data_IF_448690877321
#
_entry.id   IF_448690877321
#
_cell.length_a   1.000
_cell.length_b   1.000
_cell.length_c   1.000
_cell.angle_alpha   90.00
_cell.angle_beta   90.00
_cell.angle_gamma   90.00
#
_symmetry.space_group_name_H-M   'P 1'
#
loop_
_entity.id
_entity.type
_entity.pdbx_description
1 polymer ?
#
# COMPACT_ATOMS: atom_id res chain seq x y z
N UNK A 1 7.57 -37.58 -8.96
CA UNK A 1 6.56 -37.38 -8.72
C UNK A 1 6.52 -36.52 -7.40
N UNK A 2 6.93 -37.37 -6.50
CA UNK A 2 7.09 -36.69 -4.81
C UNK A 2 7.86 -34.67 -4.48
N UNK A 3 8.80 -35.20 -5.73
CA UNK A 3 9.40 -33.14 -6.04
C UNK A 3 8.87 -32.53 -6.38
N UNK A 4 7.86 -32.95 -7.32
CA UNK A 4 6.96 -31.87 -8.07
C UNK A 4 5.54 -31.55 -7.10
N UNK A 5 5.54 -32.45 -6.26
CA UNK A 5 4.53 -32.32 -5.52
C UNK A 5 4.13 -31.53 -4.13
N UNK A 6 6.15 -31.14 -3.94
CA UNK A 6 6.48 -30.52 -2.69
C UNK A 6 6.69 -29.42 -3.37
N UNK A 7 7.19 -29.44 -4.33
CA UNK A 7 7.40 -27.86 -5.08
C UNK A 7 5.70 -26.81 -5.40
N UNK A 8 4.91 -27.51 -5.58
CA UNK A 8 3.38 -27.26 -5.76
C UNK A 8 2.85 -27.12 -4.23
N UNK A 9 3.39 -28.08 -3.09
CA UNK A 9 3.21 -27.34 -1.89
C UNK A 9 3.50 -26.13 -1.73
N UNK A 10 4.90 -25.81 -1.72
CA UNK A 10 5.60 -24.69 -1.51
C UNK A 10 5.06 -23.83 -1.78
N UNK A 11 4.78 -23.68 -3.01
CA UNK A 11 4.40 -22.36 -4.39
C UNK A 11 2.75 -22.46 -3.54
N UNK A 12 1.58 -23.07 -3.26
CA UNK A 12 0.67 -23.23 -3.01
C UNK A 12 0.55 -22.41 -1.46
N UNK A 13 1.95 -22.84 -0.86
CA UNK A 13 2.18 -21.38 1.17
C UNK A 13 2.30 -20.31 0.94
N UNK A 14 3.25 -20.20 -0.65
CA UNK A 14 3.42 -18.44 -0.25
C UNK A 14 2.34 -18.08 -1.09
N UNK A 15 1.77 -18.22 -2.13
CA UNK A 15 0.02 -17.90 -2.45
C UNK A 15 -0.68 -17.29 -1.12
N UNK A 16 -0.68 -18.97 -0.12
CA UNK A 16 -1.38 -18.44 0.61
C UNK A 16 -0.84 -17.38 2.05
N UNK A 17 0.30 -17.21 2.30
CA UNK A 17 0.46 -16.41 3.34
C UNK A 17 0.68 -14.67 2.35
N UNK A 18 0.96 -14.19 1.29
CA UNK A 18 1.26 -13.41 0.64
C UNK A 18 -0.56 -13.45 0.42
N UNK A 19 -1.67 -14.01 -0.17
CA UNK A 19 -2.87 -13.96 0.04
C UNK A 19 -3.62 -13.69 1.69
N UNK A 20 -3.18 -13.93 2.47
CA UNK A 20 -3.78 -14.16 3.85
C UNK A 20 -3.00 -12.92 4.61
N UNK A 21 -1.59 -12.26 4.29
CA UNK A 21 -1.02 -11.58 5.31
C UNK A 21 -0.01 -10.43 4.49
N UNK A 22 0.33 -9.01 4.55
CA UNK A 22 0.84 -8.16 4.20
C UNK A 22 2.19 -8.64 4.43
N UNK A 23 2.71 -9.96 4.10
CA UNK A 23 4.08 -10.03 4.26
C UNK A 23 5.44 -9.23 4.06
N UNK A 24 5.36 -8.50 3.37
CA UNK A 24 6.41 -7.23 2.99
C UNK A 24 6.22 -6.56 4.05
N UNK A 25 5.26 -5.61 4.76
CA UNK A 25 5.02 -5.03 5.45
C UNK A 25 5.47 -5.37 6.96
N UNK A 26 5.06 -6.42 7.44
CA UNK A 26 5.69 -7.10 8.60
C UNK A 26 7.24 -7.20 8.41
N UNK A 27 7.46 -7.91 7.48
CA UNK A 27 9.03 -8.18 7.48
C UNK A 27 9.67 -6.81 7.10
N UNK A 28 9.54 -5.83 6.77
CA UNK A 28 10.03 -4.40 6.67
C UNK A 28 9.95 -3.34 7.86
N UNK A 29 8.72 -3.43 8.58
CA UNK A 29 8.28 -3.27 9.70
C UNK A 29 9.20 -3.83 10.99
N UNK A 30 9.73 -5.16 10.94
CA UNK A 30 10.65 -6.07 11.61
C UNK A 30 11.87 -5.77 11.62
N UNK A 31 12.22 -5.15 10.49
CA UNK A 31 13.84 -4.97 10.08
C UNK A 31 14.12 -3.21 9.93
N UNK A 32 13.05 -2.43 10.02
CA UNK A 32 13.19 -0.85 10.44
C UNK A 32 13.39 -1.13 12.05
N UNK A 33 12.73 -1.70 12.91
CA UNK A 33 12.46 -1.46 14.20
C UNK A 33 13.82 -1.92 14.70
N UNK A 34 14.11 -3.29 14.29
CA UNK A 34 15.82 -3.76 14.31
C UNK A 34 16.79 -3.12 13.90
N UNK A 35 17.18 -2.13 12.76
CA UNK A 35 17.67 -1.53 12.50
C UNK A 35 18.07 -0.10 13.74
N UNK A 36 16.72 0.38 13.70
CA UNK A 36 16.61 1.54 14.77
C UNK A 36 17.11 1.49 16.14
N UNK A 37 16.92 0.27 16.17
CA UNK A 37 17.21 -0.41 17.97
C UNK A 37 18.79 -0.37 18.01
N UNK A 38 19.23 -1.24 17.16
CA UNK A 38 20.88 -1.62 17.25
C UNK A 38 21.80 -1.30 16.32
N UNK A 39 21.42 -0.84 15.23
CA UNK A 39 22.13 -0.06 13.98
C UNK A 39 22.34 1.55 14.32
N UNK A 40 21.32 2.05 14.36
CA UNK A 40 21.19 3.69 14.08
C UNK A 40 21.59 4.08 15.52
N UNK A 41 21.73 5.58 15.15
CA UNK A 41 21.86 5.98 16.65
C UNK A 41 20.54 7.01 17.04
N UNK A 42 20.71 7.21 18.14
CA UNK A 42 19.65 8.09 18.78
C UNK A 42 19.63 9.17 18.58
N UNK A 43 18.40 9.74 18.86
CA UNK A 43 18.75 11.38 18.29
C UNK A 43 17.30 12.30 19.38
N UNK A 44 17.61 13.55 19.17
CA UNK A 44 16.92 14.57 19.97
C UNK A 44 15.88 14.23 19.31
N UNK A 45 14.96 14.83 19.97
CA UNK A 45 13.16 14.43 20.16
C UNK A 45 12.93 15.69 18.74
N UNK A 46 13.23 16.76 18.70
CA UNK A 46 13.44 18.05 17.68
C UNK A 46 13.78 17.49 17.11
N UNK A 47 14.61 16.63 16.93
CA UNK A 47 15.54 16.65 15.30
C UNK A 47 14.93 15.89 14.15
N UNK A 48 15.41 15.69 13.49
CA UNK A 48 14.61 15.50 12.12
C UNK A 48 15.51 13.82 11.77
N UNK A 49 14.37 12.62 11.86
CA UNK A 49 15.31 11.36 11.48
C UNK A 49 15.03 11.09 9.86
N UNK A 50 15.95 10.63 9.14
CA UNK A 50 15.38 9.88 7.87
C UNK A 50 15.74 8.33 7.66
N UNK A 51 14.37 7.76 6.73
CA UNK A 51 14.22 6.91 6.35
C UNK A 51 14.86 6.54 4.58
N UNK A 52 15.22 5.54 4.87
CA UNK A 52 15.01 5.76 2.84
C UNK A 52 14.31 4.50 2.31
N UNK A 53 13.63 4.25 1.10
CA UNK A 53 12.96 3.05 0.53
C UNK A 53 12.52 3.24 -1.07
N UNK A 54 12.48 1.72 -1.36
CA UNK A 54 12.55 1.73 -2.72
C UNK A 54 11.03 1.56 -2.62
N UNK A 55 10.57 2.23 -4.44
CA UNK A 55 9.65 1.79 -5.01
C UNK A 55 9.52 0.60 -5.17
N UNK A 56 8.94 -0.32 -4.64
CA UNK A 56 8.72 -1.66 -5.42
C UNK A 56 7.84 -1.27 -6.71
N UNK A 57 7.80 -2.68 -6.93
CA UNK A 57 6.42 -3.38 -7.71
C UNK A 57 5.53 -4.01 -6.93
N UNK A 58 5.39 -3.89 -6.09
CA UNK A 58 4.31 -4.59 -4.86
C UNK A 58 3.15 -3.29 -4.32
N UNK A 59 4.46 -1.63 -4.76
CA UNK A 59 4.09 -0.56 -4.30
C UNK A 59 3.07 0.38 -5.34
N UNK A 60 2.96 -0.18 -6.78
CA UNK A 60 2.25 0.39 -7.86
C UNK A 60 0.75 0.36 -7.74
N UNK A 61 0.37 1.16 -8.92
CA UNK A 61 -1.45 0.97 -8.90
C UNK A 61 -1.45 0.68 -9.84
N UNK A 62 -2.92 0.83 -10.44
CA UNK A 62 -3.56 0.54 -11.71
C UNK A 62 -2.81 0.59 -12.87
N UNK A 63 -2.11 1.81 -12.42
CA UNK A 63 -1.91 2.89 -13.56
C UNK A 63 -0.54 1.84 -14.19
N UNK A 64 0.55 1.06 -13.45
CA UNK A 64 1.48 0.75 -12.79
C UNK A 64 2.91 1.53 -12.79
N UNK A 65 2.75 3.08 -13.13
CA UNK A 65 3.96 3.83 -13.57
C UNK A 65 4.55 4.43 -12.41
N UNK A 66 3.74 4.75 -11.21
CA UNK A 66 3.87 5.03 -9.95
C UNK A 66 3.55 4.31 -8.97
N UNK A 67 3.92 4.80 -7.97
CA UNK A 67 3.34 4.43 -6.46
C UNK A 67 1.95 4.41 -6.03
N UNK A 68 1.41 3.34 -5.57
CA UNK A 68 0.07 4.09 -5.36
C UNK A 68 0.04 5.13 -4.18
N UNK A 69 -1.28 6.03 -3.86
CA UNK A 69 -0.90 7.02 -2.52
C UNK A 69 -1.33 6.56 -1.77
N UNK A 70 -2.11 5.63 -1.68
CA UNK A 70 -1.69 4.81 -0.33
C UNK A 70 -1.01 4.37 0.45
N UNK A 71 -0.03 3.78 -0.59
CA UNK A 71 1.61 3.17 0.09
C UNK A 71 2.34 4.24 0.57
N UNK A 72 2.34 5.63 0.16
CA UNK A 72 3.01 6.63 0.71
C UNK A 72 2.49 6.90 2.47
N UNK A 73 1.10 6.23 3.08
CA UNK A 73 0.99 6.73 4.53
C UNK A 73 1.34 5.16 5.18
N UNK A 74 1.59 4.48 4.12
CA UNK A 74 2.30 2.90 4.82
C UNK A 74 3.85 2.83 5.09
N UNK A 75 4.28 4.08 4.09
CA UNK A 75 5.84 4.16 4.38
C UNK A 75 5.82 4.93 5.45
N UNK A 76 4.51 5.79 5.88
CA UNK A 76 5.13 6.61 7.55
C UNK A 76 4.43 5.77 8.44
N UNK A 77 4.48 4.71 8.32
CA UNK A 77 4.08 3.47 9.64
C UNK A 77 6.21 3.42 9.83
N UNK A 78 6.63 3.22 9.06
CA UNK A 78 8.16 2.83 9.10
C UNK A 78 8.91 3.97 9.62
N UNK A 79 8.63 5.02 9.09
CA UNK A 79 9.49 6.97 9.33
C UNK A 79 9.04 6.84 11.07
N UNK A 80 7.50 6.51 11.08
CA UNK A 80 7.43 7.10 12.89
C UNK A 80 7.76 5.86 13.77
N UNK A 81 8.06 4.75 13.35
CA UNK A 81 8.39 3.62 14.12
C UNK A 81 10.18 4.20 13.86
N UNK A 82 10.52 4.29 13.19
CA UNK A 82 12.25 4.84 13.09
C UNK A 82 12.16 6.02 14.02
N UNK A 83 11.37 6.77 14.04
CA UNK A 83 11.91 7.71 14.80
C UNK A 83 10.86 7.99 16.36
N UNK A 84 10.33 7.01 16.94
CA UNK A 84 9.75 6.43 17.96
C UNK A 84 10.94 5.91 18.62
N UNK A 85 11.20 4.74 18.16
CA UNK A 85 12.74 4.19 18.33
C UNK A 85 13.76 4.51 18.67
N UNK A 86 14.21 5.73 17.87
CA UNK A 86 15.41 6.23 18.26
C UNK A 86 15.33 7.90 19.07
N UNK A 87 14.65 8.10 19.19
CA UNK A 87 14.12 9.11 20.24
C UNK A 87 13.45 8.89 21.66
N UNK A 88 12.82 7.57 22.27
CA UNK A 88 12.40 7.39 23.38
C UNK A 88 11.41 7.10 22.90
N UNK A 89 10.45 8.35 22.05
CA UNK A 89 9.18 8.99 22.15
C UNK A 89 7.98 7.90 22.71
N UNK A 90 7.85 6.96 21.83
CA UNK A 90 7.14 5.73 22.36
C UNK A 90 7.18 5.15 23.64
N UNK A 91 8.22 4.89 23.96
CA UNK A 91 8.58 4.22 25.51
C UNK A 91 8.31 5.46 26.39
N UNK A 92 8.83 6.42 26.44
CA UNK A 92 8.45 7.65 27.43
C UNK A 92 6.66 7.60 27.33
N UNK A 93 6.06 7.58 26.41
CA UNK A 93 4.41 8.10 26.01
C UNK A 93 4.16 6.49 26.58
N UNK A 94 4.46 5.49 26.63
CA UNK A 94 4.22 3.98 27.51
C UNK A 94 4.25 4.01 28.90
N UNK A 95 5.35 5.23 29.58
CA UNK A 95 5.42 5.18 31.03
C UNK A 95 4.88 6.16 32.06
N UNK A 96 4.17 7.29 30.94
CA UNK A 96 3.47 8.02 31.54
C UNK A 96 2.07 7.86 30.73
N UNK A 97 1.59 7.18 30.32
CA UNK A 97 0.13 6.57 29.43
C UNK A 97 0.17 5.78 29.16
N UNK A 98 -0.73 5.15 27.86
CA UNK A 98 -1.33 3.98 27.67
C UNK A 98 -1.08 4.12 26.02
N UNK A 99 0.29 4.74 25.61
CA UNK A 99 0.14 4.84 23.74
C UNK A 99 -0.16 5.73 22.95
N UNK A 100 -0.05 5.67 21.44
CA UNK A 100 -0.15 7.05 20.56
C UNK A 100 -0.81 6.08 19.45
N UNK A 101 -1.78 7.02 19.31
CA UNK A 101 -2.66 6.57 17.79
C UNK A 101 -3.01 7.69 17.15
N UNK A 102 -3.14 7.23 15.64
CA UNK A 102 -3.23 7.92 14.72
C UNK A 102 -4.28 9.01 14.65
N UNK A 103 -5.20 10.25 15.18
CA UNK A 103 -6.00 10.76 15.14
C UNK A 103 -6.15 11.46 13.66
N UNK A 104 -5.46 12.09 12.44
CA UNK A 104 -5.63 12.48 11.48
C UNK A 104 -4.45 12.56 10.78
N UNK A 105 -4.59 12.08 9.55
CA UNK A 105 -3.38 12.89 8.30
C UNK A 105 -4.06 13.72 6.97
N UNK A 106 -2.88 14.40 6.42
CA UNK A 106 -3.22 15.41 5.55
C UNK A 106 -1.90 15.40 4.83
N UNK A 107 -2.64 14.57 3.51
CA UNK A 107 -1.12 14.36 2.41
C UNK A 107 -1.54 15.35 0.78
N UNK A 108 -0.54 15.91 0.68
CA UNK A 108 -0.33 16.31 -0.41
C UNK A 108 0.52 15.98 -1.68
N UNK A 109 0.16 15.52 -2.43
CA UNK A 109 1.02 14.77 -3.71
C UNK A 109 1.58 15.64 -4.64
N UNK A 110 2.67 16.02 -4.90
CA UNK A 110 3.27 17.01 -6.00
C UNK A 110 3.65 16.62 -7.27
N UNK A 111 4.19 15.32 -7.16
CA UNK A 111 5.15 14.33 -8.32
C UNK A 111 4.99 13.13 -7.47
N UNK A 112 4.85 12.00 -8.87
CA UNK A 112 5.17 10.49 -7.93
C UNK A 112 6.22 9.88 -8.24
N UNK A 113 6.20 9.36 -7.33
CA UNK A 113 7.44 8.05 -7.32
C UNK A 113 6.82 7.52 -8.40
N UNK A 114 8.32 7.30 -9.19
CA UNK A 114 8.03 5.95 -10.07
C UNK A 114 8.53 4.59 -9.45
N UNK A 115 8.40 3.32 -10.68
CA UNK A 115 8.58 2.28 -9.87
C UNK A 115 9.91 2.20 -9.98
N UNK A 116 10.90 1.64 -9.22
CA UNK A 116 12.08 0.59 -8.81
C UNK A 116 13.19 2.31 -8.28
N UNK A 117 12.42 3.38 -8.29
CA UNK A 117 13.47 4.76 -7.95
C UNK A 117 13.47 4.59 -6.39
N UNK A 118 14.46 4.78 -5.70
CA UNK A 118 14.76 5.10 -4.42
C UNK A 118 14.35 6.53 -3.88
N UNK A 119 13.48 6.55 -2.39
CA UNK A 119 13.02 8.05 -2.63
C UNK A 119 13.49 7.81 -0.15
N UNK A 120 13.50 9.17 -0.05
CA UNK A 120 14.02 9.28 1.53
C UNK A 120 12.70 9.77 2.30
N UNK A 121 12.34 9.48 3.48
CA UNK A 121 11.39 10.20 3.91
C UNK A 121 12.21 10.87 5.05
N UNK A 122 11.69 12.50 5.38
CA UNK A 122 12.54 13.07 6.51
C UNK A 122 10.86 13.13 7.31
N UNK A 123 11.58 13.12 8.70
CA UNK A 123 10.46 12.92 9.73
C UNK A 123 10.75 13.97 10.63
N UNK A 124 9.80 15.06 11.32
CA UNK A 124 9.93 15.82 12.34
C UNK A 124 8.68 15.83 13.20
N UNK A 125 8.63 16.49 14.70
CA UNK A 125 7.66 17.13 15.05
C UNK A 125 7.93 18.53 14.37
N UNK A 126 6.72 19.13 14.59
CA UNK A 126 6.23 20.40 14.18
C UNK A 126 5.68 21.02 14.94
N UNK A 127 4.90 20.63 15.86
CA UNK A 127 3.81 21.38 16.86
C UNK A 127 3.41 20.19 17.98
N UNK A 128 2.75 20.45 19.04
CA UNK A 128 2.38 19.67 20.36
C UNK A 128 1.25 20.30 20.62
N UNK A 129 -0.13 19.93 20.80
CA UNK A 129 -0.97 20.60 21.56
C UNK A 129 -0.66 19.81 23.04
N UNK A 130 -1.82 20.01 24.27
CA UNK A 130 -1.94 19.16 25.67
C UNK A 130 -1.73 17.56 25.26
N UNK A 131 -2.72 17.42 23.68
CA UNK A 131 -3.32 16.15 23.96
C UNK A 131 -2.14 15.24 22.70
N UNK A 132 -1.89 16.21 21.76
CA UNK A 132 -1.70 15.17 20.54
C UNK A 132 -0.21 16.32 20.23
N UNK A 133 0.61 15.59 19.32
CA UNK A 133 1.66 15.76 18.67
C UNK A 133 1.67 15.64 17.09
N UNK A 134 2.30 16.71 16.79
CA UNK A 134 2.00 16.15 14.77
C UNK A 134 3.01 16.62 14.73
N UNK A 135 3.83 15.71 13.36
CA UNK A 135 4.95 15.41 12.62
C UNK A 135 4.62 15.75 11.25
N UNK A 136 5.74 16.21 10.41
CA UNK A 136 5.41 16.57 9.39
C UNK A 136 6.67 15.47 8.97
N UNK A 137 6.36 14.93 7.73
CA UNK A 137 6.72 13.70 6.71
C UNK A 137 6.74 14.08 5.51
N UNK A 138 8.43 14.30 4.41
CA UNK A 138 8.34 14.88 3.41
C UNK A 138 9.14 13.62 2.67
N UNK A 139 8.43 13.31 1.68
CA UNK A 139 8.94 12.26 0.58
C UNK A 139 10.12 12.93 -0.73
N UNK A 140 11.21 12.64 -0.57
CA UNK A 140 11.94 13.43 -1.27
C UNK A 140 12.91 12.27 -2.47
N UNK A 141 12.99 12.51 -3.38
CA UNK A 141 13.78 11.70 -4.39
C UNK A 141 15.25 12.23 -4.40
N UNK A 142 16.04 11.38 -3.91
CA UNK A 142 17.14 11.65 -3.85
C UNK A 142 18.28 12.25 -5.05
N UNK A 143 18.08 11.71 -6.15
CA UNK A 143 18.42 12.09 -7.76
C UNK A 143 17.30 13.62 -8.01
N UNK A 144 17.10 13.96 -7.91
CA UNK A 144 16.39 15.46 -8.46
C UNK A 144 15.94 16.45 -6.96
N UNK A 145 16.26 16.24 -5.57
CA UNK A 145 16.41 16.48 -4.34
C UNK A 145 14.96 16.78 -4.55
N UNK A 146 13.61 16.88 -4.90
CA UNK A 146 12.71 17.11 -5.04
C UNK A 146 11.18 16.67 -4.03
N UNK A 147 11.20 17.18 -3.43
CA UNK A 147 9.90 16.82 -2.45
C UNK A 147 8.52 16.22 -3.41
N UNK A 148 8.12 15.13 -3.37
CA UNK A 148 7.29 14.07 -4.16
C UNK A 148 5.87 14.40 -3.25
N UNK A 149 6.06 14.41 -2.13
CA UNK A 149 4.76 14.50 -1.59
C UNK A 149 5.27 15.30 0.13
N UNK A 150 4.46 15.22 0.80
CA UNK A 150 4.08 15.97 2.07
C UNK A 150 2.69 15.34 2.94
N UNK A 151 3.23 15.32 4.21
CA UNK A 151 1.95 14.62 4.96
C UNK A 151 2.17 15.45 5.82
N UNK A 152 1.20 15.49 6.99
CA UNK A 152 1.53 16.02 8.31
C UNK A 152 0.27 15.13 9.16
N UNK A 153 0.80 14.56 10.07
CA UNK A 153 0.40 13.52 10.92
C UNK A 153 -0.17 13.96 12.50
N UNK A 154 -1.55 14.03 12.91
CA UNK A 154 -1.53 14.06 13.82
C UNK A 154 -1.44 12.79 14.50
N UNK A 155 -0.76 12.83 16.14
CA UNK A 155 -0.76 11.80 16.80
C UNK A 155 -1.32 11.95 18.42
N UNK A 156 -2.40 11.12 18.74
CA UNK A 156 -3.21 11.66 20.04
C UNK A 156 -2.41 10.75 20.50
N UNK A 157 -1.94 10.98 21.93
CA UNK A 157 -1.60 10.64 23.15
C UNK A 157 -2.67 10.15 24.09
N UNK A 158 -2.61 8.89 24.68
CA UNK A 158 -3.93 7.99 25.09
C UNK A 158 -2.88 8.60 26.86
N UNK A 159 -3.96 8.95 27.20
CA UNK A 159 -4.06 8.97 28.91
C UNK A 159 -3.05 9.37 29.56
N UNK A 160 -2.17 10.44 28.75
CA UNK A 160 -1.05 11.17 28.93
C UNK A 160 -1.08 12.68 28.39
N UNK A 161 -0.25 13.75 28.81
CA UNK A 161 -0.50 14.88 28.16
C UNK A 161 1.15 14.83 27.46
N UNK A 162 0.89 15.56 25.98
CA UNK A 162 2.51 15.69 25.17
C UNK A 162 3.23 16.71 25.92
N UNK A 163 2.97 17.84 26.52
CA UNK A 163 3.53 18.84 27.52
C UNK A 163 4.82 17.75 28.41
N UNK A 164 4.32 16.94 29.03
CA UNK A 164 5.08 16.43 30.13
C UNK A 164 5.72 15.04 29.06
N UNK A 165 5.45 14.70 28.16
CA UNK A 165 5.98 13.73 27.36
C UNK A 165 6.78 14.30 26.39
N UNK A 166 6.65 15.52 26.38
CA UNK A 166 7.85 16.28 25.26
C UNK A 166 9.27 16.79 26.08
N UNK A 167 8.26 17.49 27.30
CA UNK A 167 9.34 17.78 28.15
C UNK A 167 10.43 16.98 28.94
N UNK A 168 9.52 15.79 29.28
CA UNK A 168 10.43 14.78 29.47
C UNK A 168 11.92 14.42 28.59
N UNK A 169 11.78 14.25 27.58
CA UNK A 169 12.38 14.22 26.29
C UNK A 169 13.45 15.11 25.95
N UNK A 170 12.72 16.05 26.25
CA UNK A 170 13.95 17.34 25.76
C UNK A 170 15.04 17.60 27.07
N UNK A 171 14.66 17.16 27.83
CA UNK A 171 15.82 17.39 29.38
C UNK A 171 16.78 15.87 29.18
N UNK A 172 16.82 14.95 27.99
CA UNK A 172 17.31 13.46 28.23
C UNK A 172 18.69 13.91 27.11
N UNK A 173 19.86 14.12 27.71
CA UNK A 173 20.87 13.83 26.71
C UNK A 173 21.17 12.76 26.15
N UNK A 174 21.02 12.95 24.79
CA UNK A 174 21.63 11.74 23.82
C UNK A 174 22.92 10.93 23.77
N UNK A 175 22.80 10.41 24.90
CA UNK A 175 24.14 9.32 24.76
C UNK A 175 24.05 8.19 23.71
N UNK A 176 25.61 8.74 23.51
CA UNK A 176 25.33 8.19 21.84
C UNK A 176 26.69 7.05 22.20
N UNK A 177 25.80 5.71 21.79
CA UNK A 177 26.49 4.32 21.66
C UNK A 177 27.40 4.51 20.44
N UNK A 178 27.95 4.02 20.40
CA UNK A 178 30.27 3.75 19.73
C UNK A 178 29.29 3.07 18.42
N UNK A 179 29.98 3.57 17.09
CA UNK A 179 30.44 3.08 15.92
C UNK A 179 30.47 1.94 15.71
N UNK A 180 29.88 1.36 15.20
CA UNK A 180 30.14 -0.07 14.40
C UNK A 180 30.05 -0.06 12.70
N UNK A 181 30.95 -0.20 11.91
CA UNK A 181 31.41 0.24 10.62
C UNK A 181 31.12 -1.70 10.70
N UNK A 182 30.02 -1.60 9.41
CA UNK A 182 29.84 -2.73 9.09
C UNK A 182 30.56 -2.60 7.39
N UNK A 183 31.39 -3.29 7.63
CA UNK A 183 32.12 -3.29 6.58
C UNK A 183 31.81 -5.06 5.25
N UNK A 184 31.70 -4.42 4.29
CA UNK A 184 31.34 -5.38 2.91
C UNK A 184 31.47 -7.16 3.23
N UNK A 185 30.11 -7.22 2.75
CA UNK A 185 30.27 -8.66 2.43
C UNK A 185 29.38 -9.06 0.92
N UNK A 186 30.32 -8.88 0.03
CA UNK A 186 30.00 -9.89 -1.00
C UNK A 186 31.16 -9.67 -1.40
N UNK A 187 32.20 -11.82 -1.87
CA UNK A 187 32.68 -12.29 -2.77
C UNK A 187 33.31 -13.79 -2.33
N UNK A 188 32.49 -14.71 -2.45
CA UNK A 188 33.03 -16.13 -2.92
C UNK A 188 32.37 -17.18 -3.45
N UNK A 189 32.34 -17.43 -5.17
CA UNK A 189 31.48 -18.75 -5.44
C UNK A 189 32.31 -18.64 -6.58
N UNK A 190 33.44 -19.75 -6.82
CA UNK A 190 33.71 -20.40 -8.21
C UNK A 190 34.50 -21.11 -7.82
N UNK A 191 34.63 -22.80 -7.57
CA UNK A 191 35.48 -23.84 -7.96
C UNK A 191 34.33 -24.84 -8.39
N UNK A 192 34.93 -24.73 -9.79
CA UNK A 192 34.28 -26.57 -10.50
C UNK A 192 34.91 -28.19 -9.81
N UNK A 193 34.23 -29.13 -10.46
CA UNK A 193 34.48 -30.46 -10.88
C UNK A 193 34.96 -31.17 -11.82
N UNK A 194 35.58 -32.17 -11.88
CA UNK A 194 35.80 -32.93 -13.39
C UNK A 194 34.93 -34.08 -13.64
N UNK A 195 35.62 -33.97 -15.30
CA UNK A 195 34.91 -35.37 -16.06
C UNK A 195 35.60 -36.58 -15.41
N UNK A 196 34.75 -37.56 -15.41
CA UNK A 196 35.82 -39.02 -16.41
C UNK A 196 34.94 -39.87 -16.70
N UNK A 197 35.44 -40.70 -17.66
CA UNK A 197 35.33 -41.29 -19.04
C UNK A 197 35.30 -42.63 -19.08
N UNK A 198 34.67 -44.05 -19.92
CA UNK A 198 35.25 -45.17 -19.86
C UNK A 198 34.22 -45.90 -19.50
N UNK A 199 33.88 -47.06 -20.31
CA UNK A 199 34.14 -47.50 -21.19
C UNK A 199 33.34 -48.99 -21.45
N UNK A 200 32.95 -49.53 -23.22
CA UNK A 200 33.11 -50.75 -23.42
C UNK A 200 32.24 -52.20 -23.18
N UNK A 201 31.45 -52.00 -24.50
CA UNK A 201 31.42 -53.68 -25.25
C UNK A 201 30.55 -54.58 -24.83
N UNK A 202 29.28 -55.21 -25.84
CA UNK A 202 28.42 -56.39 -25.72
C UNK A 202 28.16 -57.52 -25.38
N UNK A 203 27.44 -58.07 -25.74
CA UNK A 203 26.79 -58.93 -26.98
C UNK A 203 25.91 -59.74 -27.30
N UNK A 204 25.55 -60.28 -28.43
CA UNK A 204 23.56 -60.49 -28.91
C UNK A 204 23.82 -61.92 -27.70
N UNK A 205 22.52 -62.14 -27.25
CA UNK A 205 21.75 -63.42 -28.02
C UNK A 205 20.02 -63.47 -27.78
N UNK A 206 19.71 -63.95 -28.69
CA UNK A 206 17.61 -64.15 -28.96
C UNK A 206 17.09 -65.49 -27.68
N UNK A 207 15.74 -64.93 -27.86
CA UNK A 207 15.09 -65.54 -27.25
C UNK A 207 13.49 -65.51 -27.48
N UNK A 208 12.53 -65.19 -28.06
CA UNK A 208 11.38 -65.16 -28.46
C UNK A 208 10.24 -66.09 -27.10
N UNK A 209 9.52 -65.28 -26.45
CA UNK A 209 7.72 -65.83 -26.91
C UNK A 209 6.51 -65.28 -26.24
N UNK A 210 5.56 -64.55 -26.91
CA UNK A 210 4.25 -65.09 -27.41
C UNK A 210 3.55 -64.84 -25.88
N UNK A 211 3.87 -64.01 -24.56
CA UNK A 211 3.09 -63.33 -23.79
C UNK A 211 3.31 -61.94 -23.73
N UNK A 212 4.07 -61.29 -24.46
CA UNK A 212 4.60 -59.62 -24.21
C UNK A 212 3.64 -58.70 -25.47
N UNK A 213 2.73 -59.36 -26.32
CA UNK A 213 1.67 -57.79 -27.17
C UNK A 213 0.49 -57.51 -25.96
N UNK A 214 0.49 -58.12 -25.19
CA UNK A 214 -0.87 -57.85 -24.16
C UNK A 214 -0.03 -56.59 -22.77
N UNK A 215 1.31 -57.27 -22.45
CA UNK A 215 2.16 -56.85 -21.60
C UNK A 215 2.68 -54.98 -21.84
N UNK A 216 2.78 -55.58 -23.38
CA UNK A 216 3.56 -54.39 -23.94
C UNK A 216 2.65 -53.04 -24.36
N UNK A 217 1.16 -53.45 -24.48
CA UNK A 217 0.12 -52.40 -24.82
C UNK A 217 -0.05 -52.31 -23.58
N UNK A 218 -0.19 -53.06 -22.69
CA UNK A 218 -0.26 -52.47 -20.90
C UNK A 218 0.42 -51.54 -20.55
N UNK A 219 1.46 -51.68 -20.59
CA UNK A 219 3.13 -51.06 -20.26
C UNK A 219 2.82 -49.57 -21.03
N UNK A 220 2.77 -49.97 -22.33
CA UNK A 220 2.73 -48.57 -23.25
C UNK A 220 1.36 -47.69 -22.90
N UNK A 221 0.60 -48.00 -22.13
CA UNK A 221 -0.39 -47.33 -21.99
C UNK A 221 -0.42 -46.76 -20.69
N UNK A 222 0.45 -47.83 -19.69
CA UNK A 222 0.80 -47.08 -17.93
C UNK A 222 1.72 -46.27 -18.54
N UNK A 223 2.40 -46.44 -19.40
CA UNK A 223 3.28 -45.43 -19.47
C UNK A 223 3.12 -44.33 -20.33
N UNK A 224 2.25 -43.94 -20.96
CA UNK A 224 1.65 -42.82 -21.53
C UNK A 224 0.69 -42.11 -20.62
N UNK A 225 -0.10 -43.28 -19.64
CA UNK A 225 -0.98 -42.53 -18.74
C UNK A 225 0.22 -41.82 -17.92
N UNK A 226 0.87 -42.46 -16.89
CA UNK A 226 1.89 -41.60 -16.05
C UNK A 226 3.09 -40.85 -16.96
N UNK A 227 2.96 -40.46 -18.46
CA UNK A 227 3.94 -39.15 -18.99
C UNK A 227 3.07 -38.08 -19.06
N UNK A 228 1.51 -38.70 -19.35
CA UNK A 228 0.69 -37.65 -19.73
C UNK A 228 0.26 -36.91 -18.16
N UNK A 229 0.25 -37.74 -17.13
CA UNK A 229 0.25 -37.23 -15.38
C UNK A 229 1.35 -36.18 -15.04
N UNK A 230 2.41 -37.08 -15.78
CA UNK A 230 4.02 -36.00 -15.54
C UNK A 230 4.23 -34.78 -16.42
N UNK A 231 3.05 -34.37 -17.62
CA UNK A 231 3.39 -33.39 -18.03
C UNK A 231 2.23 -32.50 -17.42
N UNK A 232 1.00 -33.43 -17.20
CA UNK A 232 0.03 -32.36 -16.29
C UNK A 232 0.59 -31.84 -14.77
N UNK A 233 1.16 -32.09 -13.75
CA UNK A 233 1.52 -32.08 -12.95
C UNK A 233 3.21 -31.02 -13.38
N UNK A 234 3.76 -31.50 -14.13
CA UNK A 234 4.52 -30.42 -14.69
C UNK A 234 3.89 -28.84 -14.74
N UNK A 235 2.84 -29.38 -15.77
CA UNK A 235 2.18 -28.09 -15.99
C UNK A 235 1.73 -27.26 -14.66
N UNK A 236 0.86 -27.99 -14.29
CA UNK A 236 0.41 -27.65 -12.28
C UNK A 236 1.27 -26.67 -11.65
N UNK A 237 2.38 -27.32 -11.46
CA UNK A 237 3.59 -26.52 -10.76
C UNK A 237 4.24 -25.09 -11.62
N UNK A 238 4.19 -25.15 -12.97
CA UNK A 238 4.38 -24.38 -13.73
C UNK A 238 3.85 -23.04 -13.43
N UNK A 239 2.15 -23.72 -13.54
CA UNK A 239 1.20 -22.58 -13.33
C UNK A 239 1.36 -21.85 -12.15
N UNK A 240 1.69 -22.69 -10.58
CA UNK A 240 1.58 -22.57 -8.93
C UNK A 240 2.21 -21.44 -8.50
N UNK A 241 3.36 -21.77 -9.53
CA UNK A 241 5.18 -21.05 -9.50
C UNK A 241 4.67 -19.47 -10.22
N UNK A 242 4.33 -19.56 -11.24
CA UNK A 242 3.75 -18.74 -11.89
C UNK A 242 2.87 -17.30 -11.08
N UNK A 243 2.31 -18.09 -10.09
CA UNK A 243 1.15 -17.22 -9.23
C UNK A 243 1.66 -17.07 -8.34
N UNK A 244 2.34 -17.63 -7.31
CA UNK A 244 3.73 -17.43 -6.37
C UNK A 244 4.27 -15.82 -6.78
N UNK A 245 5.02 -16.39 -7.79
CA UNK A 245 6.15 -15.17 -8.46
C UNK A 245 4.95 -13.76 -8.70
N UNK A 246 3.91 -14.04 -9.22
CA UNK A 246 2.91 -12.80 -9.23
C UNK A 246 2.71 -11.81 -7.73
N UNK A 247 2.49 -12.98 -6.79
CA UNK A 247 2.00 -12.49 -5.34
C UNK A 247 2.95 -11.82 -4.59
N UNK A 248 4.44 -12.75 -4.97
CA UNK A 248 5.57 -12.19 -4.20
C UNK A 248 5.85 -10.44 -4.93
N UNK A 249 5.77 -10.00 -6.22
CA UNK A 249 5.95 -8.83 -7.48
C UNK A 249 5.15 -8.08 -7.05
N UNK A 250 3.84 -8.21 -7.36
CA UNK A 250 2.50 -7.60 -7.20
C UNK A 250 1.55 -7.86 -5.48
N UNK A 251 0.83 -6.55 -5.51
CA UNK A 251 -0.07 -6.66 -4.87
C UNK A 251 -1.35 -6.95 -5.48
N UNK A 252 -1.56 -8.39 -5.74
CA UNK A 252 -2.67 -9.29 -6.85
C UNK A 252 -4.12 -9.15 -6.36
N UNK A 253 -4.34 -9.26 -4.51
CA UNK A 253 -5.84 -8.77 -3.87
C UNK A 253 -6.06 -7.28 -4.71
N UNK A 254 -5.02 -6.43 -4.63
CA UNK A 254 -5.76 -4.71 -5.01
C UNK A 254 -6.30 -4.85 -6.40
N UNK A 255 -5.33 -5.58 -7.32
CA UNK A 255 -5.95 -5.42 -9.05
C UNK A 255 -7.37 -6.27 -8.67
N UNK A 256 -7.11 -7.31 -8.42
CA UNK A 256 -8.27 -8.34 -8.67
C UNK A 256 -10.15 -7.58 -7.60
N UNK A 257 -9.12 -6.72 -6.21
CA UNK A 257 -10.57 -6.47 -6.07
C UNK A 257 -10.89 -5.08 -7.17
N UNK A 258 -9.77 -4.45 -7.28
CA UNK A 258 -10.53 -3.32 -8.32
C UNK A 258 -11.56 -3.99 -9.25
N UNK A 259 -11.01 -5.23 -10.14
CA UNK A 259 -12.02 -5.73 -11.69
C UNK A 259 -12.95 -5.91 -10.62
N UNK A 260 -12.87 -6.86 -9.48
CA UNK A 260 -14.29 -7.25 -9.21
C UNK A 260 -15.42 -5.85 -8.56
N UNK A 261 -15.15 -5.23 -7.87
CA UNK A 261 -15.41 -3.66 -7.53
C UNK A 261 -16.40 -3.13 -8.90
N UNK A 262 -15.37 -3.20 -9.79
CA UNK A 262 -16.13 -2.11 -11.41
C UNK A 262 -16.95 -3.35 -12.09
N UNK A 263 -16.79 -4.77 -11.97
CA UNK A 263 -17.95 -5.36 -12.24
C UNK A 263 -18.83 -5.48 -11.49
N UNK A 264 -18.63 -5.33 -10.27
CA UNK A 264 -20.02 -5.58 -9.60
C UNK A 264 -20.79 -4.22 -9.97
N UNK A 265 -20.38 -3.11 -9.84
CA UNK A 265 -21.29 -2.27 -10.03
C UNK A 265 -21.74 -2.24 -11.40
N UNK A 266 -20.83 -3.14 -12.94
CA UNK A 266 -21.58 -2.39 -13.70
C UNK A 266 -22.85 -3.85 -14.15
N UNK A 267 -22.83 -5.09 -14.06
CA UNK A 267 -23.35 -5.96 -13.43
C UNK A 267 -25.15 -6.26 -12.17
N UNK A 268 -24.62 -5.40 -11.72
CA UNK A 268 -25.65 -5.09 -10.55
C UNK A 268 -26.36 -4.08 -10.26
N UNK A 269 -25.55 -2.74 -10.36
CA UNK A 269 -25.85 -1.73 -10.04
C UNK A 269 -26.34 -0.96 -11.39
N UNK A 270 -27.42 0.34 -11.40
CA UNK A 270 -27.39 1.38 -12.30
C UNK A 270 -26.60 2.46 -12.41
N UNK A 271 -26.61 3.18 -13.31
CA UNK A 271 -25.76 4.32 -13.38
C UNK A 271 -26.36 5.61 -11.86
N UNK A 272 -25.15 5.99 -11.66
CA UNK A 272 -26.30 7.21 -10.48
C UNK A 272 -25.87 8.65 -11.45
N UNK A 273 -26.36 9.38 -11.01
CA UNK A 273 -26.25 11.03 -10.31
C UNK A 273 -25.00 11.22 -9.97
N UNK A 274 -24.41 12.35 -10.43
CA UNK A 274 -22.85 12.89 -9.91
C UNK A 274 -23.33 13.50 -8.39
N UNK A 275 -24.69 13.71 -7.92
CA UNK A 275 -24.59 14.14 -6.83
C UNK A 275 -25.00 13.21 -5.46
N UNK A 276 -25.92 12.02 -6.31
CA UNK A 276 -25.87 10.33 -5.35
C UNK A 276 -24.63 10.17 -4.69
N UNK A 277 -25.42 9.49 -3.70
CA UNK A 277 -24.17 9.02 -2.75
C UNK A 277 -23.95 7.40 -3.72
N UNK A 278 -22.44 7.52 -3.95
CA UNK A 278 -22.14 5.75 -4.35
C UNK A 278 -21.78 4.94 -2.80
N UNK A 279 -21.58 3.75 -2.89
CA UNK A 279 -21.61 3.17 -1.92
C UNK A 279 -20.52 1.71 -2.48
N UNK A 280 -19.68 0.75 -2.01
CA UNK A 280 -18.75 -0.07 -1.99
C UNK A 280 -19.20 -0.67 -0.35
N UNK A 281 -18.84 -2.37 -0.49
CA UNK A 281 -19.10 -2.48 0.91
C UNK A 281 -17.33 -3.68 0.77
N UNK A 282 -17.57 -4.06 1.71
CA UNK A 282 -15.54 -4.65 2.16
C UNK A 282 -15.91 -5.11 3.74
N UNK A 283 -15.28 -5.99 4.11
CA UNK A 283 -14.92 -6.70 5.50
C UNK A 283 -13.25 -6.47 5.64
N UNK A 284 -12.90 -6.07 6.95
CA UNK A 284 -11.50 -6.04 7.15
C UNK A 284 -11.03 -7.51 7.60
N UNK A 285 -10.03 -7.85 6.70
CA UNK A 285 -9.16 -9.20 6.60
C UNK A 285 -8.16 -8.81 7.26
N UNK A 286 -7.42 -10.02 7.19
CA UNK A 286 -6.07 -10.09 7.85
C UNK A 286 -5.02 -9.69 7.43
N UNK A 287 -5.38 -9.20 5.72
CA UNK A 287 -4.78 -8.58 4.78
C UNK A 287 -4.64 -7.12 5.50
N UNK A 288 -5.68 -6.41 6.11
CA UNK A 288 -5.64 -5.56 6.30
C UNK A 288 -5.38 -4.68 7.92
N UNK A 289 -5.23 -5.97 8.24
CA UNK A 289 -4.08 -5.40 9.87
C UNK A 289 -3.10 -4.80 10.22
N UNK A 290 -2.73 -4.25 11.12
CA UNK A 290 -1.26 -3.73 11.57
C UNK A 290 -1.13 -4.33 12.34
N UNK A 291 0.70 -4.01 12.93
CA UNK A 291 1.34 -4.84 13.81
C UNK A 291 0.45 -5.51 15.26
N UNK A 292 -0.46 -4.87 15.56
CA UNK A 292 -1.41 -5.61 16.93
C UNK A 292 -2.68 -6.60 16.02
N UNK A 293 -2.62 -6.32 14.84
CA UNK A 293 -3.42 -7.80 14.01
C UNK A 293 -4.86 -7.75 14.51
N UNK A 294 -5.38 -6.79 15.28
CA UNK A 294 -7.01 -6.20 15.96
C UNK A 294 -7.64 -5.48 15.13
N UNK A 295 -7.03 -4.45 14.39
CA UNK A 295 -7.96 -3.39 13.64
C UNK A 295 -6.94 -2.98 12.07
N UNK A 296 -7.84 -2.34 11.36
CA UNK A 296 -7.49 -2.11 10.41
C UNK A 296 -6.36 -0.81 10.17
N UNK A 297 -5.33 -1.08 9.42
CA UNK A 297 -4.20 -0.36 9.27
C UNK A 297 -4.76 1.07 8.87
N UNK A 298 -4.15 2.21 9.41
CA UNK A 298 -4.91 3.54 8.88
C UNK A 298 -4.65 3.55 7.59
N UNK A 299 -3.42 3.34 6.69
CA UNK A 299 -3.08 3.03 4.96
C UNK A 299 -4.44 2.45 4.41
N UNK A 300 -4.92 1.16 4.94
CA UNK A 300 -6.00 1.03 4.49
C UNK A 300 -7.06 1.44 3.91
N UNK A 301 -7.05 2.54 5.07
CA UNK A 301 -8.35 3.38 4.54
C UNK A 301 -8.25 4.17 3.66
N UNK A 302 -7.35 4.86 3.22
CA UNK A 302 -6.54 5.35 1.73
C UNK A 302 -6.72 4.78 0.50
N UNK A 303 -6.08 3.16 1.01
CA UNK A 303 -6.25 2.13 0.00
C UNK A 303 -7.66 1.79 -0.54
N UNK A 304 -8.90 1.73 0.27
CA UNK A 304 -10.23 1.37 -0.38
C UNK A 304 -10.82 2.46 -0.75
N UNK A 305 -10.37 4.06 -0.46
CA UNK A 305 -10.74 5.12 -1.75
C UNK A 305 -10.23 4.67 -2.78
N UNK A 306 -9.79 4.11 -3.11
CA UNK A 306 -9.24 3.68 -4.65
C UNK A 306 -10.43 3.15 -5.28
N UNK A 307 -10.83 2.25 -4.63
CA UNK A 307 -11.98 0.83 -5.44
C UNK A 307 -13.05 1.97 -4.87
N UNK A 308 -13.16 2.68 -4.05
CA UNK A 308 -14.86 3.59 -3.77
C UNK A 308 -14.59 4.66 -5.08
N UNK A 309 -13.75 5.27 -5.11
CA UNK A 309 -13.11 6.24 -6.37
C UNK A 309 -13.73 5.90 -7.91
N UNK A 310 -12.77 4.60 -7.97
CA UNK A 310 -12.92 4.08 -9.31
C UNK A 310 -14.13 3.52 -9.58
N UNK A 311 -14.83 3.03 -8.48
CA UNK A 311 -16.58 2.57 -8.40
C UNK A 311 -17.33 4.42 -9.00
N UNK A 312 -17.22 5.28 -7.76
CA UNK A 312 -17.77 6.23 -8.38
C UNK A 312 -17.58 6.75 -9.73
N UNK A 313 -16.60 7.08 -10.24
CA UNK A 313 -16.19 7.06 -11.55
C UNK A 313 -16.94 6.48 -12.73
N UNK A 314 -16.82 5.51 -12.92
CA UNK A 314 -17.56 4.15 -13.21
C UNK A 314 -18.96 4.74 -13.12
N UNK A 315 -19.74 4.49 -12.03
CA UNK A 315 -21.07 4.66 -12.15
C UNK A 315 -21.57 6.08 -12.02
N UNK A 316 -20.83 7.09 -12.12
CA UNK A 316 -21.36 8.74 -12.13
C UNK A 316 -20.93 8.79 -13.78
N UNK A 317 -19.87 8.49 -14.56
CA UNK A 317 -19.78 8.75 -15.45
C UNK A 317 -18.55 9.62 -16.06
N UNK A 318 -18.40 10.68 -15.04
CA UNK A 318 -17.37 11.55 -14.64
C UNK A 318 -15.85 11.26 -15.21
N UNK A 319 -15.34 10.06 -14.99
CA UNK A 319 -14.24 9.45 -15.62
C UNK A 319 -14.22 9.64 -17.31
N UNK A 320 -15.18 8.69 -17.56
CA UNK A 320 -15.81 8.93 -18.89
C UNK A 320 -15.60 9.96 -19.90
N UNK A 321 -16.44 11.02 -19.36
CA UNK A 321 -16.16 12.65 -19.86
C UNK A 321 -14.96 13.15 -19.84
N UNK A 322 -14.03 12.99 -18.79
CA UNK A 322 -12.87 13.20 -18.97
C UNK A 322 -11.86 12.50 -19.96
N UNK A 323 -11.89 11.62 -20.22
CA UNK A 323 -11.35 10.62 -20.77
C UNK A 323 -11.51 10.72 -22.46
N UNK A 324 -12.73 11.10 -22.88
CA UNK A 324 -13.57 11.44 -24.34
C UNK A 324 -12.81 12.41 -24.56
N UNK A 325 -12.39 13.42 -23.31
CA UNK A 325 -11.21 14.97 -23.95
C UNK A 325 -9.90 14.68 -24.09
N UNK A 326 -9.30 13.15 -24.15
CA UNK A 326 -8.07 12.78 -24.11
C UNK A 326 -7.73 13.49 -22.15
N UNK A 327 -8.31 13.17 -21.09
CA UNK A 327 -7.44 13.47 -19.77
C UNK A 327 -7.71 12.36 -18.96
N UNK A 328 -7.35 12.93 -18.06
CA UNK A 328 -6.71 11.59 -17.07
C UNK A 328 -7.08 12.42 -15.74
N UNK A 329 -7.55 11.83 -14.58
CA UNK A 329 -7.60 12.03 -12.68
C UNK A 329 -7.03 11.59 -12.01
N UNK A 330 -6.29 12.33 -11.38
CA UNK A 330 -5.08 11.73 -10.14
C UNK A 330 -5.36 12.36 -8.68
N UNK A 331 -5.06 11.25 -7.97
CA UNK A 331 -5.09 12.42 -6.73
C UNK A 331 -4.13 13.25 -6.27
N UNK A 332 -4.77 14.33 -5.90
CA UNK A 332 -3.89 15.49 -5.38
C UNK A 332 -3.39 16.07 -4.42
N UNK A 333 -4.44 15.93 -3.38
CA UNK A 333 -3.94 15.35 -1.57
C UNK A 333 -5.31 14.63 -1.27
N UNK A 334 -5.10 14.56 0.27
CA UNK A 334 -6.48 14.08 1.16
C UNK A 334 -6.25 14.15 2.27
N UNK A 335 -7.21 14.56 3.61
CA UNK A 335 -7.11 14.61 4.25
C UNK A 335 -8.23 13.41 5.50
N UNK A 336 -7.53 12.78 5.97
CA UNK A 336 -8.59 11.77 6.98
C UNK A 336 -8.43 11.94 8.63
N UNK A 337 -9.72 12.20 9.05
CA UNK A 337 -10.05 12.18 10.49
C UNK A 337 -10.11 10.78 10.95
N UNK A 338 -9.24 10.29 11.96
CA UNK A 338 -9.94 8.45 12.69
C UNK A 338 -10.47 9.25 13.69
N UNK A 339 -11.78 8.20 13.99
CA UNK A 339 -12.80 8.48 15.45
C UNK A 339 -12.46 7.12 15.70
N UNK A 340 -13.14 5.70 15.33
CA UNK A 340 -12.80 5.05 16.12
C UNK A 340 -12.55 3.56 14.58
N UNK A 341 -11.17 2.62 15.38
CA UNK A 341 -11.16 1.89 14.48
C UNK A 341 -12.22 0.76 13.91
N UNK A 342 -11.66 0.01 13.04
CA UNK A 342 -12.28 -1.17 12.48
C UNK A 342 -12.01 -2.52 12.66
N UNK A 343 -11.96 -2.99 13.67
CA UNK A 343 -11.47 -4.12 14.05
C UNK A 343 -11.53 -5.31 12.47
N UNK A 344 -10.59 -6.24 13.19
CA UNK A 344 -10.77 -7.43 12.43
C UNK A 344 -11.53 -8.25 11.75
N UNK A 345 -12.32 -8.84 11.33
CA UNK A 345 -13.35 -9.38 10.21
C UNK A 345 -14.86 -8.54 10.45
N UNK A 346 -14.17 -7.31 10.67
CA UNK A 346 -15.99 -6.33 11.21
C UNK A 346 -15.95 -5.91 9.39
N UNK A 347 -17.41 -6.36 8.87
CA UNK A 347 -17.83 -5.63 7.71
C UNK A 347 -18.10 -3.99 7.71
N UNK A 348 -17.92 -3.35 6.68
CA UNK A 348 -18.03 -2.33 6.47
C UNK A 348 -18.50 -1.87 5.36
N UNK A 349 -18.82 -0.59 5.11
CA UNK A 349 -19.62 0.16 3.93
C UNK A 349 -18.49 1.10 3.83
N UNK A 350 -17.71 1.92 2.73
CA UNK A 350 -17.27 3.34 1.95
C UNK A 350 -18.54 4.16 1.45
N UNK A 351 -19.19 4.88 1.71
CA UNK A 351 -19.89 5.99 0.83
C UNK A 351 -19.07 6.70 -0.06
N UNK A 352 -19.41 7.41 -0.88
CA UNK A 352 -17.97 8.54 -1.35
C UNK A 352 -19.21 9.18 -2.15
N UNK A 353 -19.51 10.64 -2.12
CA UNK A 353 -20.19 11.60 -2.66
C UNK A 353 -19.33 13.27 -2.80
N UNK A 354 -19.63 13.34 -4.55
CA UNK A 354 -18.97 15.01 -4.46
C UNK A 354 -19.32 15.90 -4.33
N UNK A 355 -18.87 16.90 -3.34
CA UNK A 355 -18.91 17.87 -2.70
C UNK A 355 -18.29 19.19 -3.17
N UNK A 356 -18.05 19.24 -3.90
CA UNK A 356 -17.22 20.27 -4.61
C UNK A 356 -16.39 20.35 -5.79
N UNK A 357 -16.41 20.94 -6.36
CA UNK A 357 -15.32 21.52 -7.77
C UNK A 357 -14.96 23.05 -7.76
N UNK A 358 -13.97 22.74 -8.65
CA UNK A 358 -12.87 24.07 -8.92
C UNK A 358 -12.23 24.49 -9.89
N UNK A 359 -11.54 24.94 -10.66
CA UNK A 359 -10.94 24.87 -11.78
C UNK A 359 -10.74 23.56 -12.00
N UNK A 360 -9.65 22.74 -12.23
CA UNK A 360 -9.08 21.65 -12.40
C UNK A 360 -9.42 20.27 -11.48
N UNK A 361 -9.92 20.64 -10.39
CA UNK A 361 -10.28 20.00 -9.02
C UNK A 361 -11.77 19.46 -8.88
N UNK A 362 -12.08 18.28 -8.16
CA UNK A 362 -12.62 17.87 -7.80
C UNK A 362 -12.64 17.63 -6.96
N UNK A 363 -13.84 17.69 -5.51
CA UNK A 363 -13.71 17.19 -4.31
C UNK A 363 -14.57 16.08 -3.79
N UNK A 364 -14.23 14.87 -2.85
CA UNK A 364 -15.25 14.06 -2.99
C UNK A 364 -14.92 13.73 -1.33
N UNK A 365 -16.20 13.42 -0.92
CA UNK A 365 -16.04 12.88 0.84
C UNK A 365 -16.67 11.42 0.76
N UNK A 366 -15.85 11.01 1.93
CA UNK A 366 -15.72 9.48 1.68
C UNK A 366 -15.69 9.42 3.29
N UNK A 367 -16.68 8.11 4.14
CA UNK A 367 -17.21 8.05 5.05
C UNK A 367 -17.39 6.52 5.12
N UNK A 368 -16.53 5.77 6.48
CA UNK A 368 -16.47 5.07 6.32
C UNK A 368 -17.37 4.13 7.50
N UNK A 369 -18.33 3.38 7.51
CA UNK A 369 -19.33 3.00 8.35
C UNK A 369 -19.42 1.88 8.96
N UNK A 370 -19.16 1.29 9.39
CA UNK A 370 -18.97 -0.02 10.20
C UNK A 370 -20.43 -0.66 10.32
N UNK A 371 -21.01 -2.02 9.78
CA UNK A 371 -21.88 -2.38 9.78
C UNK A 371 -22.65 -3.02 11.08
N UNK A 372 -21.71 -2.99 11.76
CA UNK A 372 -22.03 -3.57 13.19
C UNK A 372 -22.77 -2.44 14.37
N UNK A 373 -22.81 -1.52 14.10
CA UNK A 373 -23.21 0.01 15.02
C UNK A 373 -23.57 1.22 14.08
N UNK A 374 -23.28 0.61 12.70
CA UNK A 374 -23.42 1.91 11.92
C UNK A 374 -23.01 3.41 12.49
N UNK A 375 -21.48 3.09 12.99
CA UNK A 375 -20.79 3.67 13.26
C UNK A 375 -19.81 4.63 12.12
N UNK A 376 -19.90 6.07 12.32
CA UNK A 376 -19.05 6.27 11.11
C UNK A 376 -17.20 6.90 11.64
N UNK A 377 -16.35 5.48 11.35
CA UNK A 377 -14.99 5.04 12.03
C UNK A 377 -13.92 6.40 11.15
N UNK A 378 -14.35 6.61 9.99
CA UNK A 378 -13.57 7.47 9.52
C UNK A 378 -13.94 8.90 8.48
N UNK A 379 -13.69 9.84 8.09
CA UNK A 379 -14.44 10.80 7.15
C UNK A 379 -12.72 11.15 6.40
N UNK A 380 -12.82 10.82 5.04
CA UNK A 380 -12.04 11.23 3.87
C UNK A 380 -12.18 12.60 2.90
N UNK A 381 -11.73 13.74 2.98
CA UNK A 381 -11.88 14.47 1.42
C UNK A 381 -10.50 14.36 0.84
N UNK A 382 -11.36 14.17 -0.70
CA UNK A 382 -10.20 13.73 -1.80
C UNK A 382 -9.96 14.99 -2.78
N UNK A 383 -9.31 15.30 -3.02
CA UNK A 383 -8.89 16.01 -4.07
C UNK A 383 -8.85 15.41 -5.54
N UNK A 384 -9.22 15.41 -6.18
CA UNK A 384 -9.02 14.99 -7.27
C UNK A 384 -8.82 15.55 -8.21
N UNK A 385 -7.93 15.61 -9.20
CA UNK A 385 -7.26 16.54 -10.21
C UNK A 385 -7.34 15.96 -11.55
N UNK A 386 -7.96 16.97 -12.39
CA UNK A 386 -7.98 16.25 -13.77
C UNK A 386 -6.69 17.06 -14.77
N UNK A 387 -6.10 16.25 -15.67
CA UNK A 387 -5.21 16.26 -16.46
C UNK A 387 -5.05 15.92 -17.25
N UNK A 388 -4.08 16.54 -18.28
CA UNK A 388 -4.29 16.47 -19.49
C UNK A 388 -5.21 17.51 -20.35
N UNK A 389 -6.62 18.36 -19.61
CA UNK A 389 -7.37 19.00 -19.76
C UNK A 389 -6.61 20.76 -20.11
N UNK A 390 -7.12 21.77 -20.75
CA UNK A 390 -6.99 22.82 -20.76
C UNK A 390 -8.93 23.50 -19.98
N UNK A 391 -9.48 22.67 -19.77
CA UNK A 391 -11.14 23.25 -20.00
C UNK A 391 -11.24 22.82 -18.48
N UNK A 392 -12.06 23.72 -16.99
CA UNK A 392 -12.31 23.37 -15.90
C UNK A 392 -12.84 22.36 -16.08
N UNK A 393 -13.08 21.54 -14.19
CA UNK A 393 -14.01 20.77 -14.57
C UNK A 393 -15.72 21.16 -14.62
N UNK A 394 -16.29 22.27 -14.03
CA UNK A 394 -17.15 22.55 -14.50
C UNK A 394 -17.84 22.67 -15.86
N UNK A 395 -17.14 22.86 -16.72
CA UNK A 395 -17.67 22.19 -18.32
C UNK A 395 -17.75 20.54 -18.20
N UNK A 396 -16.94 20.04 -17.94
CA UNK A 396 -16.92 18.50 -17.93
C UNK A 396 -18.44 17.96 -16.88
N UNK A 397 -18.67 18.74 -15.84
CA UNK A 397 -19.80 18.44 -15.30
C UNK A 397 -21.05 18.89 -15.82
N UNK A 398 -21.25 20.27 -16.29
CA UNK A 398 -22.46 20.32 -17.24
C UNK A 398 -23.07 19.55 -18.52
N UNK A 399 -21.64 18.59 -18.92
CA UNK A 399 -22.20 17.78 -20.02
C UNK A 399 -23.02 16.63 -18.77
N UNK A 400 -22.54 16.29 -18.27
CA UNK A 400 -23.18 15.09 -17.62
C UNK A 400 -24.47 15.46 -17.03
N UNK A 401 -24.41 16.81 -16.32
CA UNK A 401 -25.57 17.28 -15.41
C UNK A 401 -25.82 18.73 -16.03
N UNK A 402 -26.34 19.21 -16.64
CA UNK A 402 -26.46 20.68 -16.60
C UNK A 402 -26.86 21.47 -16.03
N UNK A 403 -27.92 21.25 -15.43
CA UNK A 403 -28.42 21.71 -14.76
C UNK A 403 -27.94 21.89 -13.38
N UNK A 404 -26.60 21.77 -13.19
CA UNK A 404 -25.94 21.43 -11.89
C UNK A 404 -25.84 23.05 -11.52
N UNK A 405 -25.73 22.97 -10.13
CA UNK A 405 -25.39 24.43 -9.63
C UNK A 405 -24.08 23.72 -8.43
N UNK A 406 -22.65 24.52 -8.92
CA UNK A 406 -21.50 24.08 -7.74
C UNK A 406 -21.83 24.48 -6.22
N UNK A 407 -21.81 22.98 -5.61
CA UNK A 407 -22.42 23.76 -4.04
C UNK A 407 -21.12 24.46 -3.17
N UNK A 408 -22.15 24.96 -2.27
CA UNK A 408 -20.93 25.73 -1.33
C UNK A 408 -20.33 25.25 -0.22
N UNK A 409 -19.13 25.60 -0.32
CA UNK A 409 -17.73 24.70 0.00
C UNK A 409 -18.32 24.87 1.77
N UNK A 410 -18.10 23.55 2.52
CA UNK A 410 -18.19 23.58 4.42
C UNK A 410 -16.73 24.28 4.69
N UNK A 411 -17.11 24.32 5.84
CA UNK A 411 -16.26 25.76 6.62
C UNK A 411 -15.04 24.61 6.30
N UNK A 412 -15.09 22.99 6.85
CA UNK A 412 -13.48 22.32 7.29
C UNK A 412 -13.37 22.03 5.72
N UNK A 413 -13.68 22.12 4.59
CA UNK A 413 -13.94 21.99 3.56
C UNK A 413 -12.88 22.97 2.82
N UNK A 414 -13.29 24.44 3.47
CA UNK A 414 -12.75 25.89 3.15
C UNK A 414 -11.36 25.97 3.36
N UNK A 415 -11.01 25.57 5.13
CA UNK A 415 -9.76 25.32 5.84
C UNK A 415 -8.99 24.24 5.47
N UNK A 416 -9.25 23.40 4.95
CA UNK A 416 -8.39 22.36 4.05
C UNK A 416 -7.89 23.02 2.71
N UNK A 417 -8.64 23.89 1.80
CA UNK A 417 -8.21 24.69 0.93
C UNK A 417 -7.20 25.55 1.31
N UNK A 418 -7.60 26.05 1.92
CA UNK A 418 -6.52 27.24 2.42
C UNK A 418 -5.32 26.55 2.90
N UNK A 419 -5.68 25.42 3.87
CA UNK A 419 -4.28 24.68 4.18
C UNK A 419 -3.53 24.22 2.86
N UNK A 420 -3.97 23.93 2.27
CA UNK A 420 -3.48 23.10 0.49
C UNK A 420 -2.76 24.20 0.11
N UNK A 421 -3.06 25.29 0.30
CA UNK A 421 -2.61 26.83 -0.82
C UNK A 421 -1.23 27.02 0.10
N UNK A 422 -1.57 27.33 1.41
CA UNK A 422 -0.51 27.81 2.11
C UNK A 422 0.96 27.14 1.82
N UNK A 423 0.36 25.43 2.03
CA UNK A 423 1.48 24.64 1.94
C UNK A 423 2.21 24.70 0.29
N UNK A 424 1.46 25.05 -0.31
CA UNK A 424 1.86 25.21 -1.74
C UNK A 424 2.79 26.75 -1.79
N UNK A 425 2.20 27.63 -1.84
CA UNK A 425 3.44 28.87 -1.32
C UNK A 425 4.40 28.49 -0.69
N UNK A 426 4.60 28.20 0.26
CA UNK A 426 5.75 27.57 0.94
C UNK A 426 6.90 26.98 0.43
N UNK A 427 6.55 26.00 -0.79
CA UNK A 427 7.30 25.01 -1.12
C UNK A 427 7.42 25.35 -2.73
N UNK A 428 6.86 26.46 -3.27
CA UNK A 428 7.31 27.21 -4.50
C UNK A 428 8.80 28.01 -3.95
N UNK A 429 9.73 27.50 -4.64
CA UNK A 429 11.12 28.28 -4.14
C UNK A 429 10.87 29.76 -3.96
N UNK A 430 11.49 30.29 -2.62
CA UNK A 430 11.61 31.82 -2.81
C UNK A 430 12.45 32.07 -3.91
N UNK A 431 11.76 33.06 -5.01
CA UNK A 431 12.89 33.42 -5.90
C UNK A 431 13.99 34.43 -5.44
#
# INVERSE_FOLDING_TARGET
MMTCWVLVGIFVTIVLIYGLIEFHYFLRMFLTVFLARYCKKRVHILDETVIYGICTTNDVDALLYHMNNARYLRELDFARVDFYERTDLYREVCSQGSGVVQGAATIRYRRFIKPLTIFKITSKIVYWDERSFFMEHRFITPSDGFIRAIAICRQRLLNCSADTVIGALLNRRVKQNGNVEAASFFNACETGFPETADARTSQNHNGQSSIDREKTYIESTLFSERYADRKLTMFCSCCVAMIAILYILFDVNYFMRIILTILWGRFFEKKKKLFDTTTIYGICTTQDVDLVLKHMNNARYLRELDFARFYFYDRSGIYGAVLKRGGGAVQGASTIRYRRAIPIFTPYKVTTKLIYWEDKHFYIENQFISLTDNFIRAVVLSRQTVTGLKVPVDEIIAEIEPETRRPEPTKELQLWLESIEESSQSLRKQK
#
